data_IF_895069966183
#
_entry.id   IF_895069966183
#
_cell.length_a   1.000
_cell.length_b   1.000
_cell.length_c   1.000
_cell.angle_alpha   90.00
_cell.angle_beta   90.00
_cell.angle_gamma   90.00
#
_symmetry.space_group_name_H-M   'P 1'
#
loop_
_entity.id
_entity.type
_entity.pdbx_description
1 polymer ?
#
# COMPACT_ATOMS: atom_id res chain seq x y z
N UNK A 1 13.24 19.87 2.15
CA UNK A 1 11.92 18.64 2.95
C UNK A 1 10.76 18.17 1.89
N UNK A 2 10.74 16.63 2.03
CA UNK A 2 9.75 16.12 1.41
C UNK A 2 8.49 15.70 1.90
N UNK A 3 7.71 16.38 1.49
CA UNK A 3 6.34 16.51 2.39
C UNK A 3 5.21 15.74 1.96
N UNK A 4 5.94 14.64 2.12
CA UNK A 4 5.07 13.33 2.11
C UNK A 4 4.30 12.73 4.12
N UNK A 5 3.27 12.19 4.07
CA UNK A 5 3.01 12.14 5.33
C UNK A 5 2.46 10.08 4.99
N UNK A 6 3.25 9.19 6.18
CA UNK A 6 3.22 8.10 5.87
C UNK A 6 1.92 7.43 7.09
N UNK A 7 0.97 7.14 6.12
CA UNK A 7 -0.38 6.79 6.82
C UNK A 7 -0.65 5.16 6.68
N UNK A 8 -0.70 4.61 8.14
CA UNK A 8 -0.72 2.94 8.04
C UNK A 8 -2.32 2.65 8.24
N UNK A 9 -2.40 2.33 7.12
CA UNK A 9 -3.88 1.53 6.29
C UNK A 9 -4.20 0.14 6.49
N UNK A 10 -4.97 -0.34 6.17
CA UNK A 10 -5.73 -1.81 5.85
C UNK A 10 -5.21 -2.22 4.48
N UNK A 11 -5.26 -3.15 4.18
CA UNK A 11 -4.66 -3.63 2.76
C UNK A 11 -5.72 -3.92 1.79
N UNK A 12 -6.64 -3.88 1.95
CA UNK A 12 -7.94 -3.97 1.49
C UNK A 12 -8.28 -2.19 0.61
N UNK A 13 -7.73 -1.39 1.78
CA UNK A 13 -8.17 -0.02 1.34
C UNK A 13 -7.16 0.69 0.26
N UNK A 14 -6.02 -0.02 0.18
CA UNK A 14 -5.21 0.48 -1.06
C UNK A 14 -5.71 0.20 -2.36
N UNK A 15 -5.45 0.99 -3.37
CA UNK A 15 -6.01 0.90 -4.67
C UNK A 15 -4.70 0.85 -5.54
N UNK A 16 -4.65 0.40 -7.09
CA UNK A 16 -3.99 1.17 -7.63
C UNK A 16 -3.68 2.73 -8.20
N UNK A 17 -2.47 2.37 -7.76
CA UNK A 17 -2.21 3.80 -8.05
C UNK A 17 -1.60 4.72 -6.64
N UNK A 18 -2.10 3.90 -5.44
CA UNK A 18 -1.18 4.86 -4.52
C UNK A 18 0.27 4.48 -4.07
N UNK A 19 0.80 5.13 -3.59
CA UNK A 19 2.36 5.26 -3.28
C UNK A 19 2.50 4.32 -1.92
N UNK A 20 3.00 3.50 -1.43
CA UNK A 20 3.01 2.42 -0.32
C UNK A 20 4.37 2.49 -0.21
N UNK A 21 5.22 2.31 1.35
CA UNK A 21 6.45 2.27 1.68
C UNK A 21 6.59 0.36 2.02
N UNK A 22 7.01 -0.39 1.07
CA UNK A 22 7.45 -1.53 1.17
C UNK A 22 8.73 -1.84 1.36
N UNK A 23 9.09 -3.10 2.23
CA UNK A 23 10.64 -2.79 2.64
C UNK A 23 11.60 -1.42 3.04
N UNK A 24 10.97 -0.78 2.71
CA UNK A 24 11.84 0.74 3.17
C UNK A 24 11.69 1.43 2.21
N UNK A 25 11.47 0.62 0.57
CA UNK A 25 11.48 1.98 -0.61
C UNK A 25 9.62 2.09 -0.96
N UNK A 26 10.00 3.47 -1.34
CA UNK A 26 8.37 3.64 -1.77
C UNK A 26 8.21 3.13 -3.35
N UNK A 27 7.11 2.02 -3.09
CA UNK A 27 6.72 2.13 -4.67
C UNK A 27 5.33 2.12 -4.76
N UNK A 28 4.94 2.37 -6.40
CA UNK A 28 3.40 2.92 -6.68
C UNK A 28 2.65 1.21 -6.85
N UNK A 29 1.59 1.28 -6.25
CA UNK A 29 0.93 -0.07 -6.52
C UNK A 29 0.42 0.05 -7.44
N UNK A 30 0.61 -0.81 -8.49
CA UNK A 30 0.01 -1.06 -9.34
C UNK A 30 -1.13 -2.21 -9.75
N UNK A 31 -2.25 -2.07 -10.70
CA UNK A 31 -2.91 -2.71 -10.71
C UNK A 31 -3.07 -4.41 -11.14
N UNK A 32 -1.72 -4.79 -11.24
CA UNK A 32 -1.08 -6.19 -11.33
C UNK A 32 -0.23 -6.27 -10.12
N UNK A 33 -0.19 -5.34 -9.22
CA UNK A 33 0.96 -5.69 -8.26
C UNK A 33 -0.60 -6.16 -6.32
N UNK A 34 -1.68 -5.80 -7.34
CA UNK A 34 -2.98 -5.76 -6.32
C UNK A 34 -3.42 -6.53 -6.48
N UNK A 35 -3.58 -7.85 -6.06
CA UNK A 35 -4.50 -9.10 -6.14
C UNK A 35 -5.66 -8.90 -5.03
N UNK A 36 -6.75 -8.99 -5.59
CA UNK A 36 -7.83 -8.64 -5.03
C UNK A 36 -8.89 -9.91 -4.65
N UNK A 37 -9.50 -10.43 -3.46
CA UNK A 37 -9.82 -12.15 -3.45
C UNK A 37 -9.33 -13.43 -4.08
N UNK A 38 -8.40 -14.09 -3.50
CA UNK A 38 -7.95 -15.16 -3.47
C UNK A 38 -8.23 -16.10 -1.85
N UNK A 39 -7.66 -17.58 -1.93
CA UNK A 39 -7.61 -18.04 -0.75
C UNK A 39 -7.18 -17.20 0.75
N UNK A 40 -6.14 -16.69 -0.15
CA UNK A 40 -5.50 -16.08 1.08
C UNK A 40 -5.87 -14.40 1.33
N UNK A 41 -7.03 -14.27 0.87
CA UNK A 41 -7.55 -12.65 1.00
C UNK A 41 -7.16 -11.68 -0.20
N UNK A 42 -6.38 -10.60 0.24
CA UNK A 42 -5.71 -9.49 -1.02
C UNK A 42 -4.41 -9.47 -0.62
N UNK A 43 -3.54 -9.42 -1.96
CA UNK A 43 -2.30 -9.46 -1.89
C UNK A 43 -2.05 -8.62 -2.30
N UNK A 44 -0.43 -7.53 -1.93
CA UNK A 44 -0.15 -6.39 -2.38
C UNK A 44 1.81 -6.66 -2.66
N UNK A 45 1.64 -6.86 -4.03
CA UNK A 45 3.05 -7.28 -3.98
C UNK A 45 3.38 -8.56 -4.19
N UNK A 46 2.51 -9.54 -4.12
CA UNK A 46 2.56 -10.67 -3.62
C UNK A 46 2.70 -11.44 -2.15
N UNK A 47 2.66 -10.13 -0.67
CA UNK A 47 2.58 -10.28 0.07
C UNK A 47 1.11 -10.22 0.93
N UNK A 48 0.46 -10.51 1.46
CA UNK A 48 -0.67 -10.30 2.00
C UNK A 48 -1.19 -9.78 3.07
N UNK A 49 0.14 -9.21 4.05
CA UNK A 49 0.65 -8.65 4.88
C UNK A 49 0.03 -9.23 6.34
N UNK A 50 0.60 -10.59 6.22
CA UNK A 50 -0.11 -12.06 7.46
C UNK A 50 -1.78 -11.19 6.94
N UNK A 51 -2.27 -11.24 6.23
CA UNK A 51 -3.69 -11.42 6.29
C UNK A 51 -4.76 -10.41 6.46
N UNK A 52 -3.89 -9.18 5.99
CA UNK A 52 -4.48 -8.01 6.82
C UNK A 52 -4.04 -7.64 7.98
N UNK A 53 -3.14 -8.45 9.05
CA UNK A 53 -3.04 -8.11 10.42
C UNK A 53 -2.25 -6.99 10.11
N UNK A 54 -1.18 -7.16 9.48
CA UNK A 54 -0.02 -5.60 9.60
C UNK A 54 -0.30 -4.70 8.29
N UNK A 55 -0.01 -3.27 8.97
CA UNK A 55 -1.19 -2.65 8.22
C UNK A 55 0.39 -1.84 7.13
N UNK A 56 -0.29 -1.52 5.87
CA UNK A 56 0.38 -1.02 4.96
C UNK A 56 0.64 0.11 5.18
N UNK A 57 1.98 0.61 4.95
CA UNK A 57 2.43 2.28 5.33
C UNK A 57 1.74 3.24 3.91
N UNK A 58 0.95 3.41 3.79
CA UNK A 58 0.32 4.47 2.45
C UNK A 58 1.00 6.05 2.45
N UNK A 59 1.87 6.08 1.82
CA UNK A 59 2.50 7.51 1.32
C UNK A 59 1.25 8.71 0.93
N UNK A 60 1.51 9.76 1.64
CA UNK A 60 0.26 10.84 1.02
C UNK A 60 1.00 12.30 1.02
N UNK A 61 1.40 12.50 -0.58
CA UNK A 61 1.67 13.95 -0.85
C UNK A 61 0.68 14.88 -0.30
N UNK A 62 1.18 15.62 0.77
CA UNK A 62 0.78 16.71 0.96
C UNK A 62 1.28 17.73 -0.62
N UNK A 63 0.48 18.07 -1.66
CA UNK A 63 1.08 19.02 -2.31
C UNK A 63 -0.05 20.57 -1.64
N UNK A 64 0.98 21.23 -1.02
CA UNK A 64 0.42 22.35 -0.74
C UNK A 64 -0.15 23.48 -2.26
N UNK A 65 -1.44 23.85 -2.31
CA UNK A 65 -1.89 24.29 -3.32
C UNK A 65 -2.09 25.80 -2.62
#
# INVERSE_FOLDING_TARGET
MTNYDTVKTHIDMIRAGDTVQHNGELRTVCKSDLKYGGFMGTSLFGDSYRLGTVPVQLVRFRHAV
#
